data_IF_216700715634
#
_entry.id   IF_216700715634
#
_cell.length_a   1.000
_cell.length_b   1.000
_cell.length_c   1.000
_cell.angle_alpha   90.00
_cell.angle_beta   90.00
_cell.angle_gamma   90.00
#
_symmetry.space_group_name_H-M   'P 1'
#
loop_
_entity.id
_entity.type
_entity.pdbx_description
1 polymer ?
#
# COMPACT_ATOMS: atom_id res chain seq x y z
N UNK A 1 -1.20 -3.69 -6.55
CA UNK A 1 -0.38 -4.01 -6.02
C UNK A 1 0.96 -3.03 -5.54
N UNK A 2 1.09 -3.94 -4.00
CA UNK A 2 2.43 -3.19 -3.52
C UNK A 2 3.64 -2.47 -4.58
N UNK A 3 4.25 -3.41 -5.84
CA UNK A 3 5.27 -3.47 -6.53
C UNK A 3 4.70 -2.03 -7.95
N UNK A 4 3.70 -1.76 -7.84
CA UNK A 4 3.00 -0.82 -8.58
C UNK A 4 3.41 0.49 -7.87
N UNK A 5 2.67 0.76 -6.71
CA UNK A 5 2.77 1.77 -5.64
C UNK A 5 4.08 2.18 -5.42
N UNK A 6 5.36 1.10 -5.07
CA UNK A 6 6.70 1.52 -5.02
C UNK A 6 6.72 2.23 -5.97
N UNK A 7 6.77 1.89 -7.24
CA UNK A 7 7.56 2.14 -8.33
C UNK A 7 6.82 3.54 -8.66
N UNK A 8 5.54 4.06 -8.64
CA UNK A 8 5.12 5.54 -7.92
C UNK A 8 5.87 6.42 -7.02
N UNK A 9 5.80 5.97 -5.78
CA UNK A 9 6.58 6.08 -4.93
C UNK A 9 8.03 6.65 -5.60
N UNK A 10 9.02 5.72 -6.33
CA UNK A 10 10.22 5.61 -6.47
C UNK A 10 10.21 6.95 -7.49
N UNK A 11 9.46 7.14 -8.54
CA UNK A 11 9.04 8.10 -9.29
C UNK A 11 8.70 9.47 -9.03
N UNK A 12 8.10 10.01 -7.43
CA UNK A 12 7.73 11.12 -6.98
C UNK A 12 6.75 11.39 -7.53
N UNK A 13 5.56 10.38 -8.06
CA UNK A 13 4.41 10.89 -8.28
C UNK A 13 2.95 10.57 -7.57
N UNK A 14 2.75 11.70 -7.04
CA UNK A 14 1.86 11.37 -5.72
C UNK A 14 0.59 11.38 -6.12
N UNK A 15 0.39 11.58 -7.08
CA UNK A 15 -1.16 11.32 -7.56
C UNK A 15 -1.50 9.81 -8.27
N UNK A 16 -0.30 8.95 -8.59
CA UNK A 16 -0.22 7.92 -9.02
C UNK A 16 -0.42 7.01 -7.87
N UNK A 17 1.07 7.50 -6.62
CA UNK A 17 1.09 6.78 -5.72
C UNK A 17 -0.03 6.64 -4.54
N UNK A 18 -1.00 7.66 -4.89
CA UNK A 18 -2.29 7.62 -3.92
C UNK A 18 -3.57 6.71 -4.81
N UNK A 19 -3.49 6.33 -5.78
CA UNK A 19 -4.16 5.72 -6.49
C UNK A 19 -3.92 3.90 -5.70
N UNK A 20 -2.65 4.01 -6.45
CA UNK A 20 -2.23 2.43 -6.32
C UNK A 20 -2.23 2.40 -5.00
N UNK A 21 -1.64 3.26 -3.62
CA UNK A 21 -1.98 2.98 -2.37
C UNK A 21 -3.25 2.60 -1.91
N UNK A 22 -4.65 3.12 -2.41
CA UNK A 22 -5.96 2.70 -2.45
C UNK A 22 -6.13 1.00 -2.91
N UNK A 23 -5.67 1.16 -4.06
CA UNK A 23 -5.48 -0.68 -4.72
C UNK A 23 -4.97 -1.64 -3.91
N UNK A 24 -3.32 -0.84 -3.30
CA UNK A 24 -2.84 -1.71 -2.76
C UNK A 24 -3.78 -2.37 -1.05
N UNK A 25 -3.78 -1.46 -0.53
CA UNK A 25 -4.62 -1.40 0.88
C UNK A 25 -6.22 -2.41 0.71
N UNK A 26 -6.97 -2.30 -0.62
CA UNK A 26 -7.65 -3.07 -0.69
C UNK A 26 -7.38 -4.36 -1.32
N UNK A 27 -6.32 -4.75 -1.86
CA UNK A 27 -5.83 -6.20 -2.10
C UNK A 27 -5.25 -6.53 -0.76
N UNK A 28 -4.64 -5.77 0.20
CA UNK A 28 -4.37 -6.24 1.52
C UNK A 28 -5.56 -6.85 2.69
N UNK A 29 -6.50 -6.14 2.44
CA UNK A 29 -7.86 -6.10 3.26
C UNK A 29 -8.90 -7.52 2.78
N UNK A 30 -8.14 -7.48 1.24
CA UNK A 30 -9.09 -8.72 0.76
C UNK A 30 -8.17 -10.25 0.86
N UNK A 31 -6.61 -10.06 1.17
CA UNK A 31 -6.32 -11.14 1.89
C UNK A 31 -6.10 -11.54 3.28
N UNK A 32 -6.38 -10.53 4.24
CA UNK A 32 -6.68 -10.60 5.55
C UNK A 32 -7.97 -11.82 5.48
N UNK A 33 -9.14 -11.25 4.78
CA UNK A 33 -10.70 -11.80 4.81
C UNK A 33 -10.99 -12.83 4.67
N UNK A 34 -10.02 -13.29 3.44
CA UNK A 34 -9.34 -15.01 2.60
C UNK A 34 -8.49 -15.93 3.28
N UNK A 35 -7.87 -15.00 4.73
CA UNK A 35 -7.34 -15.54 5.55
C UNK A 35 -5.55 -16.05 4.84
N UNK A 36 -4.99 -15.63 3.75
CA UNK A 36 -3.93 -15.94 3.19
C UNK A 36 -2.38 -14.64 3.91
N UNK A 37 -3.27 -13.90 4.70
CA UNK A 37 -2.30 -12.65 5.21
C UNK A 37 -2.81 -12.34 6.60
N UNK A 38 -2.13 -12.23 7.89
CA UNK A 38 -2.11 -12.03 9.04
C UNK A 38 -2.77 -10.46 9.05
N UNK A 39 -3.74 -10.55 10.32
CA UNK A 39 -4.11 -8.99 10.41
C UNK A 39 -2.67 -8.48 11.23
N UNK A 40 -2.18 -8.85 11.33
CA UNK A 40 -0.79 -7.71 12.57
C UNK A 40 0.17 -7.59 10.92
N UNK A 41 0.64 -8.72 10.16
CA UNK A 41 1.18 -7.83 8.95
C UNK A 41 0.42 -7.41 8.00
N UNK A 42 -0.66 -7.39 7.74
CA UNK A 42 -1.90 -6.88 6.88
C UNK A 42 -1.67 -5.22 7.55
N UNK A 43 -2.16 -4.78 9.11
CA UNK A 43 -1.55 -3.56 9.71
C UNK A 43 0.06 -3.21 9.33
N UNK A 44 0.93 -4.15 9.34
CA UNK A 44 2.17 -3.45 9.27
C UNK A 44 2.30 -2.68 7.82
N UNK A 45 2.24 -3.84 6.55
CA UNK A 45 2.33 -3.38 5.56
C UNK A 45 1.31 -1.94 5.05
N UNK A 46 -0.09 -1.84 5.44
CA UNK A 46 -0.70 -0.40 5.60
C UNK A 46 0.12 0.36 5.94
N UNK A 47 1.00 0.32 7.21
CA UNK A 47 1.20 1.97 8.00
C UNK A 47 2.89 2.07 6.74
N UNK A 48 3.80 1.01 6.50
CA UNK A 48 4.68 1.21 5.94
C UNK A 48 3.52 1.88 4.61
N UNK A 49 3.20 1.32 3.67
CA UNK A 49 2.75 2.45 2.76
C UNK A 49 2.30 4.00 2.82
N UNK A 50 1.66 4.14 3.89
CA UNK A 50 1.27 5.17 4.68
C UNK A 50 2.23 6.37 4.54
N UNK A 51 3.69 5.62 5.50
CA UNK A 51 4.93 6.44 5.74
C UNK A 51 5.66 6.79 4.60
N UNK A 52 5.38 5.91 3.38
CA UNK A 52 5.73 5.97 2.09
C UNK A 52 5.64 7.36 1.42
N UNK A 53 3.51 7.39 1.29
CA UNK A 53 2.85 8.34 0.65
C UNK A 53 3.47 9.42 1.38
N UNK A 54 3.13 9.71 2.52
CA UNK A 54 3.46 11.15 3.37
C UNK A 54 5.21 11.72 3.04
N UNK A 55 5.59 10.80 2.74
CA UNK A 55 7.44 11.61 2.23
C UNK A 55 7.47 11.55 0.89
N UNK A 56 6.07 11.91 0.07
CA UNK A 56 6.25 12.41 -1.05
C UNK A 56 5.58 13.89 -1.13
N UNK A 57 4.78 14.45 0.39
CA UNK A 57 4.02 15.41 0.32
C UNK A 57 5.61 16.61 0.36
#
# INVERSE_FOLDING_TARGET
>A
DIKKFEAAVVEGNRSEAEGAYKVAVKAVDKAVVKGLLHKNNAAHKKSAMTIKLNKLA
#
